data_IF_937663335284
#
_entry.id   IF_937663335284
#
_cell.length_a   1.000
_cell.length_b   1.000
_cell.length_c   1.000
_cell.angle_alpha   90.00
_cell.angle_beta   90.00
_cell.angle_gamma   90.00
#
_symmetry.space_group_name_H-M   'P 1'
#
loop_
_entity.id
_entity.type
_entity.pdbx_description
1 polymer ?
#
# COMPACT_ATOMS: atom_id res chain seq x y z
N UNK A 1 24.91 -85.05 -38.20
CA UNK A 1 26.46 -85.10 -38.46
C UNK A 1 27.62 -84.21 -37.35
N UNK A 2 28.43 -84.65 -36.47
CA UNK A 2 29.28 -84.49 -35.68
C UNK A 2 29.70 -83.35 -36.06
N UNK A 3 30.52 -82.46 -35.36
CA UNK A 3 30.79 -82.12 -33.71
C UNK A 3 31.49 -81.28 -33.48
N UNK A 4 32.51 -80.98 -32.25
CA UNK A 4 33.48 -80.49 -31.95
C UNK A 4 33.75 -78.73 -31.28
N UNK A 5 34.20 -78.35 -30.13
CA UNK A 5 34.75 -77.08 -29.92
C UNK A 5 36.29 -76.69 -30.34
N UNK A 6 36.47 -75.42 -30.31
CA UNK A 6 37.68 -74.94 -29.16
C UNK A 6 37.62 -73.83 -29.11
N UNK A 7 38.29 -73.35 -27.84
CA UNK A 7 38.70 -72.18 -26.78
C UNK A 7 39.61 -71.49 -27.78
N UNK A 8 39.66 -70.32 -26.89
CA UNK A 8 40.81 -69.41 -26.81
C UNK A 8 40.29 -67.77 -26.40
N UNK A 9 40.82 -67.59 -25.28
CA UNK A 9 41.57 -65.88 -24.76
C UNK A 9 42.75 -65.95 -25.01
N UNK A 10 43.68 -64.65 -24.62
CA UNK A 10 43.50 -63.76 -23.99
C UNK A 10 44.16 -62.44 -24.58
N UNK A 11 43.98 -61.27 -23.44
CA UNK A 11 44.98 -60.28 -22.96
C UNK A 11 44.66 -58.98 -23.87
N UNK A 12 44.33 -57.97 -22.77
CA UNK A 12 44.94 -56.73 -22.03
C UNK A 12 45.43 -55.58 -23.15
N UNK A 13 44.66 -54.68 -23.50
CA UNK A 13 45.42 -53.52 -23.38
C UNK A 13 44.94 -52.19 -22.54
N UNK A 14 45.75 -51.63 -21.23
CA UNK A 14 45.50 -50.74 -20.55
C UNK A 14 45.62 -49.35 -20.72
N UNK A 15 44.82 -48.30 -20.48
CA UNK A 15 45.18 -46.95 -19.81
C UNK A 15 45.55 -45.69 -21.09
N UNK A 16 44.53 -44.92 -21.25
CA UNK A 16 44.92 -44.03 -21.21
C UNK A 16 43.98 -42.44 -21.03
N UNK A 17 44.01 -41.82 -19.77
CA UNK A 17 43.08 -40.58 -19.49
C UNK A 17 43.19 -39.70 -20.65
N UNK A 18 41.59 -39.30 -20.63
CA UNK A 18 41.63 -37.87 -20.50
C UNK A 18 40.15 -37.61 -20.01
N UNK A 19 39.93 -36.79 -19.12
CA UNK A 19 39.22 -36.46 -18.27
C UNK A 19 38.40 -35.40 -19.60
N UNK A 20 36.92 -35.85 -19.79
CA UNK A 20 36.15 -34.78 -19.75
C UNK A 20 34.66 -34.76 -18.71
N UNK A 21 34.57 -34.17 -18.14
CA UNK A 21 33.30 -34.38 -17.10
C UNK A 21 31.76 -33.71 -17.66
N UNK A 22 31.14 -35.25 -17.46
CA UNK A 22 29.99 -34.96 -17.78
C UNK A 22 28.98 -34.33 -16.83
N UNK A 23 29.40 -33.42 -16.32
CA UNK A 23 28.41 -32.60 -14.89
C UNK A 23 26.99 -33.13 -14.93
N UNK A 24 26.79 -33.80 -14.28
CA UNK A 24 24.80 -34.50 -14.03
C UNK A 24 24.71 -32.77 -13.49
N UNK A 25 23.65 -32.26 -14.07
CA UNK A 25 22.60 -31.10 -13.91
C UNK A 25 22.10 -32.03 -12.73
N UNK A 26 22.55 -31.60 -11.21
CA UNK A 26 21.05 -32.24 -10.32
C UNK A 26 20.60 -30.63 -10.02
N UNK A 27 19.19 -31.01 -10.56
CA UNK A 27 17.82 -29.93 -10.24
C UNK A 27 18.19 -29.80 -8.64
N UNK A 28 19.09 -29.21 -8.14
CA UNK A 28 18.32 -28.72 -6.45
C UNK A 28 17.28 -28.16 -6.86
N UNK A 29 16.05 -28.58 -6.15
CA UNK A 29 14.92 -27.62 -6.08
C UNK A 29 15.29 -27.14 -4.58
N UNK A 30 15.73 -25.92 -4.84
CA UNK A 30 15.62 -25.18 -3.76
C UNK A 30 14.30 -24.66 -3.16
N UNK A 31 13.66 -25.09 -1.71
CA UNK A 31 12.25 -24.52 -1.86
C UNK A 31 12.95 -22.95 -1.56
N UNK A 32 12.22 -22.68 -2.37
CA UNK A 32 11.84 -21.09 -1.75
C UNK A 32 10.92 -21.03 -1.00
N UNK A 33 11.35 -20.98 0.31
CA UNK A 33 10.70 -20.71 1.49
C UNK A 33 10.71 -19.21 1.69
N UNK A 34 9.35 -18.39 0.91
CA UNK A 34 9.41 -17.15 1.04
C UNK A 34 8.66 -17.15 2.68
N UNK A 35 9.98 -17.04 3.15
CA UNK A 35 9.48 -16.22 4.55
C UNK A 35 8.19 -14.99 4.63
N UNK A 36 7.20 -15.10 4.60
CA UNK A 36 6.50 -14.47 4.82
C UNK A 36 6.58 -13.39 6.01
N UNK A 37 7.59 -12.26 6.12
CA UNK A 37 7.73 -11.80 7.11
C UNK A 37 7.21 -10.69 7.24
N UNK A 38 6.12 -10.36 7.94
CA UNK A 38 4.87 -9.89 8.35
C UNK A 38 5.29 -8.51 8.41
N UNK A 39 4.50 -7.12 7.74
CA UNK A 39 4.74 -6.14 7.75
C UNK A 39 5.24 -5.87 9.26
N UNK A 40 4.38 -6.54 10.15
CA UNK A 40 4.78 -5.93 11.83
C UNK A 40 6.15 -6.12 12.04
N UNK A 41 6.62 -7.42 11.70
CA UNK A 41 7.77 -8.24 11.51
C UNK A 41 8.95 -6.70 11.06
N UNK A 42 8.44 -6.56 9.88
CA UNK A 42 9.11 -5.39 9.74
C UNK A 42 9.99 -4.43 9.91
N UNK A 43 8.63 -3.67 10.70
CA UNK A 43 9.06 -1.85 11.68
C UNK A 43 9.47 -3.00 13.04
N UNK A 44 9.19 -3.96 13.26
CA UNK A 44 10.13 -4.31 14.21
C UNK A 44 11.35 -4.80 14.40
N UNK A 45 12.12 -5.54 13.24
CA UNK A 45 12.97 -6.15 12.69
C UNK A 45 14.17 -4.97 11.66
N UNK A 46 13.46 -4.04 11.53
CA UNK A 46 13.94 -2.95 10.83
C UNK A 46 15.30 -2.15 11.12
N UNK A 47 16.53 -2.57 10.28
CA UNK A 47 17.58 -1.79 11.04
C UNK A 47 17.56 -0.67 11.22
N UNK A 48 18.04 0.01 12.27
CA UNK A 48 17.74 1.00 12.81
C UNK A 48 17.80 2.66 11.48
N UNK A 49 16.87 3.50 11.60
CA UNK A 49 16.72 4.41 10.80
C UNK A 49 18.43 5.28 10.51
N UNK A 50 19.43 4.63 9.36
CA UNK A 50 20.95 5.03 9.12
C UNK A 50 20.36 6.49 9.15
N UNK A 51 21.66 7.60 8.59
CA UNK A 51 21.97 8.43 8.00
C UNK A 51 21.34 8.51 6.41
N UNK A 52 20.38 7.91 6.21
CA UNK A 52 19.22 8.17 4.69
C UNK A 52 18.40 9.41 5.39
N UNK A 53 19.66 10.56 5.20
CA UNK A 53 18.92 11.98 5.54
C UNK A 53 17.89 12.58 4.66
N UNK A 54 17.62 13.86 5.35
CA UNK A 54 16.18 15.15 4.72
C UNK A 54 16.38 14.60 3.50
N UNK A 55 16.74 13.97 2.52
CA UNK A 55 16.94 14.22 1.14
C UNK A 55 15.21 13.28 0.73
N UNK A 56 14.50 12.38 1.45
CA UNK A 56 13.44 11.41 1.30
C UNK A 56 12.18 12.84 1.10
N UNK A 57 12.26 13.71 2.30
CA UNK A 57 11.34 14.72 2.61
C UNK A 57 11.37 15.50 1.01
N UNK A 58 12.75 15.78 0.08
CA UNK A 58 13.13 16.59 -0.30
C UNK A 58 13.02 15.88 -1.61
N UNK A 59 12.62 14.94 -1.97
CA UNK A 59 12.45 14.04 -3.45
C UNK A 59 10.97 13.63 -3.73
N UNK A 60 10.28 14.56 -3.96
CA UNK A 60 9.14 14.61 -4.62
C UNK A 60 8.68 13.71 -5.23
N UNK A 61 7.79 13.04 -4.87
CA UNK A 61 6.69 11.91 -5.73
C UNK A 61 6.99 11.27 -6.68
N UNK A 62 7.52 10.39 -6.65
CA UNK A 62 8.02 9.98 -8.31
C UNK A 62 6.06 8.96 -8.67
N UNK A 63 5.18 9.37 -8.76
CA UNK A 63 4.32 9.47 -9.35
C UNK A 63 4.38 10.40 -10.55
N UNK A 64 4.12 9.58 -11.99
CA UNK A 64 4.07 9.94 -13.54
C UNK A 64 3.34 10.97 -13.31
N UNK A 65 4.07 12.19 -13.67
CA UNK A 65 3.94 13.47 -14.18
C UNK A 65 2.22 13.71 -15.00
N UNK A 66 1.82 12.35 -15.55
CA UNK A 66 0.36 12.09 -16.40
C UNK A 66 -0.59 12.20 -15.60
N UNK A 67 -0.67 11.94 -14.07
CA UNK A 67 -1.62 12.00 -13.54
C UNK A 67 -1.88 12.75 -11.76
N UNK A 68 -0.64 13.15 -11.77
CA UNK A 68 -0.70 14.72 -10.82
C UNK A 68 -1.45 15.81 -10.89
N UNK A 69 -2.89 15.28 -10.66
CA UNK A 69 -3.86 16.83 -11.07
C UNK A 69 -4.13 17.25 -9.26
N UNK A 70 -3.49 18.16 -8.82
CA UNK A 70 -4.14 18.99 -8.06
C UNK A 70 -5.65 19.17 -7.55
N UNK A 71 -6.61 18.74 -8.43
CA UNK A 71 -7.80 18.25 -8.26
C UNK A 71 -8.28 17.63 -6.70
N UNK A 72 -8.96 17.61 -5.58
CA UNK A 72 -9.59 16.74 -4.61
C UNK A 72 -9.79 15.47 -5.50
N UNK A 73 -9.76 14.64 -4.30
CA UNK A 73 -10.55 13.29 -4.95
C UNK A 73 -11.59 13.10 -4.89
N UNK A 74 -12.35 14.10 -3.46
CA UNK A 74 -13.46 14.62 -3.01
C UNK A 74 -13.52 16.28 -3.08
N UNK A 75 -14.36 16.30 -4.21
CA UNK A 75 -14.07 18.19 -3.87
C UNK A 75 -15.75 18.66 -4.42
N UNK A 76 -15.92 19.98 -4.57
CA UNK A 76 -17.62 20.69 -4.52
C UNK A 76 -17.98 19.84 -6.31
N UNK A 77 -17.43 18.88 -7.19
CA UNK A 77 -17.87 18.79 -8.43
C UNK A 77 -17.70 16.96 -8.68
N UNK A 78 -17.22 16.79 -7.45
CA UNK A 78 -17.37 15.07 -7.22
C UNK A 78 -18.31 14.54 -8.21
N UNK A 79 -19.88 14.56 -7.48
CA UNK A 79 -21.00 14.14 -7.52
C UNK A 79 -21.16 14.57 -9.07
N UNK A 80 -20.72 15.25 -10.14
CA UNK A 80 -21.11 15.71 -11.62
C UNK A 80 -20.66 15.11 -12.48
N UNK A 81 -18.71 14.96 -11.80
CA UNK A 81 -18.02 14.14 -12.46
C UNK A 81 -18.33 12.68 -12.17
N UNK A 82 -18.81 12.24 -11.67
CA UNK A 82 -19.23 10.75 -11.31
C UNK A 82 -20.54 10.66 -12.04
N UNK A 83 -21.74 11.09 -12.47
CA UNK A 83 -22.82 11.10 -13.50
C UNK A 83 -21.92 11.71 -14.51
N UNK A 84 -21.37 12.05 -14.98
CA UNK A 84 -20.78 12.00 -16.39
C UNK A 84 -20.07 10.44 -16.47
N UNK A 85 -19.19 10.09 -15.86
CA UNK A 85 -18.57 9.20 -15.86
C UNK A 85 -19.67 8.17 -15.74
N UNK A 86 -20.52 7.79 -14.95
CA UNK A 86 -21.65 6.53 -15.06
C UNK A 86 -22.40 7.05 -16.66
N UNK A 87 -22.88 7.90 -16.81
CA UNK A 87 -23.12 7.75 -18.57
C UNK A 87 -22.34 7.23 -19.28
N UNK A 88 -20.91 7.69 -19.12
CA UNK A 88 -20.14 7.20 -20.24
C UNK A 88 -20.42 5.29 -20.05
N UNK A 89 -19.85 4.87 -18.61
CA UNK A 89 -20.03 3.36 -18.71
C UNK A 89 -21.23 2.83 -19.03
N UNK A 90 -22.44 3.63 -18.74
CA UNK A 90 -23.60 3.04 -19.56
C UNK A 90 -23.80 2.98 -20.98
N UNK A 91 -23.10 4.32 -22.07
CA UNK A 91 -22.77 3.61 -23.07
C UNK A 91 -22.10 2.50 -23.22
N UNK A 92 -21.02 2.40 -22.98
CA UNK A 92 -20.01 1.05 -23.41
C UNK A 92 -21.11 0.03 -23.04
N UNK A 93 -21.52 -0.13 -21.76
CA UNK A 93 -22.44 -1.20 -21.84
C UNK A 93 -23.41 -1.27 -22.73
N UNK A 94 -23.88 -0.14 -22.85
CA UNK A 94 -25.24 -0.63 -23.93
C UNK A 94 -24.77 -1.24 -25.00
N UNK A 95 -23.25 -0.23 -25.87
CA UNK A 95 -22.61 -1.52 -26.89
C UNK A 95 -22.27 -2.85 -26.71
N UNK A 96 -22.27 -3.32 -25.66
CA UNK A 96 -22.18 -4.54 -25.52
C UNK A 96 -20.39 -5.07 -24.39
N UNK A 97 -19.94 -3.21 -23.67
CA UNK A 97 -19.14 -3.26 -23.10
C UNK A 97 -17.97 -3.77 -23.64
N UNK A 98 -17.01 -4.36 -23.11
CA UNK A 98 -14.85 -4.48 -23.96
C UNK A 98 -15.16 -5.87 -23.80
N UNK A 99 -14.14 -6.24 -24.45
CA UNK A 99 -13.79 -7.91 -24.70
C UNK A 99 -12.98 -8.40 -23.47
N UNK A 100 -13.45 -9.88 -23.01
CA UNK A 100 -12.11 -10.30 -22.23
C UNK A 100 -10.88 -10.46 -22.74
N UNK A 101 -9.84 -10.11 -22.08
CA UNK A 101 -8.05 -10.46 -22.45
C UNK A 101 -7.54 -11.93 -22.00
N UNK A 102 -7.78 -13.06 -22.78
CA UNK A 102 -7.12 -14.33 -22.15
C UNK A 102 -5.88 -14.79 -22.98
N UNK A 103 -4.88 -14.19 -22.43
CA UNK A 103 -3.78 -14.58 -22.81
C UNK A 103 -3.01 -15.95 -22.98
N UNK A 104 -2.21 -16.59 -23.63
CA UNK A 104 -1.89 -17.87 -23.27
C UNK A 104 -0.36 -17.57 -23.30
N UNK A 105 0.25 -16.18 -23.12
CA UNK A 105 1.96 -16.30 -23.10
C UNK A 105 1.70 -14.70 -22.26
N UNK A 106 2.65 -14.62 -21.72
CA UNK A 106 2.69 -13.86 -20.64
C UNK A 106 2.95 -12.13 -21.65
N UNK A 107 2.24 -11.13 -21.59
CA UNK A 107 1.95 -9.97 -22.60
C UNK A 107 2.92 -8.93 -21.61
N UNK A 108 3.68 -9.14 -22.80
CA UNK A 108 4.99 -7.97 -22.69
C UNK A 108 5.21 -7.36 -24.03
N UNK A 109 5.88 -6.11 -23.77
CA UNK A 109 6.95 -5.23 -25.07
C UNK A 109 7.68 -6.64 -25.78
N UNK A 110 6.90 -6.38 -27.27
CA UNK A 110 7.52 -7.60 -28.34
C UNK A 110 7.07 -8.73 -28.09
N UNK A 111 5.91 -9.25 -27.60
CA UNK A 111 5.66 -10.24 -27.91
C UNK A 111 4.60 -10.17 -29.12
N UNK A 112 4.32 -10.99 -29.98
CA UNK A 112 3.48 -11.24 -31.06
C UNK A 112 2.55 -12.52 -30.87
N UNK A 113 1.29 -12.08 -30.13
CA UNK A 113 -0.05 -12.69 -30.05
C UNK A 113 -1.68 -12.37 -29.91
N UNK A 114 -2.11 -13.31 -30.84
CA UNK A 114 -3.77 -13.35 -31.01
C UNK A 114 -4.50 -12.19 -29.79
N UNK A 115 -4.16 -12.91 -28.34
CA UNK A 115 -4.53 -12.73 -27.60
C UNK A 115 -4.52 -10.38 -27.36
N UNK A 116 -3.26 -10.05 -28.24
CA UNK A 116 -3.03 -8.87 -27.57
C UNK A 116 -4.27 -7.98 -28.79
N UNK A 117 -4.69 -8.65 -30.06
CA UNK A 117 -5.99 -8.16 -30.80
C UNK A 117 -7.19 -7.39 -29.60
N UNK A 118 -7.18 -8.59 -28.28
CA UNK A 118 -8.34 -8.72 -27.24
C UNK A 118 -7.93 -7.53 -26.93
N UNK A 119 -6.53 -7.35 -25.97
CA UNK A 119 -6.17 -6.56 -25.16
C UNK A 119 -6.01 -4.88 -25.83
N UNK A 120 -5.61 -5.06 -27.32
CA UNK A 120 -5.79 -3.29 -27.68
C UNK A 120 -7.54 -3.01 -27.74
N UNK A 121 -8.06 -3.98 -28.14
CA UNK A 121 -10.04 -3.54 -28.29
C UNK A 121 -10.15 -3.45 -26.89
N UNK A 122 -9.99 -3.58 -25.78
CA UNK A 122 -10.26 -3.41 -24.44
C UNK A 122 -9.69 -2.03 -23.95
N UNK A 123 -8.33 -2.06 -24.69
CA UNK A 123 -8.13 -0.57 -23.89
C UNK A 123 -8.66 0.30 -25.16
N UNK A 124 -8.88 0.07 -25.89
CA UNK A 124 -9.80 1.30 -27.15
C UNK A 124 -11.03 1.57 -26.38
N UNK A 125 -11.92 0.78 -26.03
CA UNK A 125 -13.18 0.96 -25.43
C UNK A 125 -13.02 1.58 -23.83
N UNK A 126 -11.74 1.52 -23.52
CA UNK A 126 -11.77 2.24 -22.01
C UNK A 126 -11.25 3.95 -22.17
N UNK A 127 -10.63 3.83 -23.30
CA UNK A 127 -10.01 5.15 -24.01
C UNK A 127 -8.46 5.40 -23.63
N UNK A 128 -7.79 4.33 -22.87
CA UNK A 128 -6.58 3.93 -22.51
C UNK A 128 -5.39 4.06 -24.02
N UNK A 129 -6.03 3.16 -25.19
CA UNK A 129 -5.52 3.57 -26.56
C UNK A 129 -5.96 3.81 -27.43
N UNK A 130 -5.60 5.03 -28.43
CA UNK A 130 -6.40 5.29 -29.37
C UNK A 130 -6.41 4.73 -30.21
N UNK A 131 -8.29 4.92 -31.32
CA UNK A 131 -8.46 4.02 -32.40
C UNK A 131 -7.73 4.07 -33.27
N UNK A 132 -6.52 5.34 -33.31
CA UNK A 132 -5.49 5.30 -34.75
C UNK A 132 -4.06 4.05 -34.55
N UNK A 133 -3.95 3.66 -33.25
CA UNK A 133 -3.22 2.38 -33.27
C UNK A 133 -3.25 1.39 -33.81
N UNK A 134 -4.75 1.04 -34.32
CA UNK A 134 -5.26 0.03 -34.74
C UNK A 134 -5.24 -1.32 -33.94
N UNK A 135 -5.66 -2.65 -34.96
CA UNK A 135 -5.84 -3.77 -34.26
C UNK A 135 -4.78 -4.36 -34.70
N UNK A 136 -3.52 -4.70 -33.90
CA UNK A 136 -2.59 -5.81 -34.27
C UNK A 136 -2.19 -7.22 -33.02
N UNK A 137 -1.71 -7.86 -33.36
CA UNK A 137 -1.31 -8.97 -32.42
C UNK A 137 0.31 -8.62 -31.72
N UNK A 138 0.79 -7.44 -31.92
CA UNK A 138 1.64 -6.99 -31.89
C UNK A 138 1.67 -5.76 -30.19
N UNK A 139 2.23 -6.33 -28.82
CA UNK A 139 2.91 -5.85 -28.11
C UNK A 139 3.67 -4.55 -28.18
N UNK A 140 3.37 -3.61 -29.16
CA UNK A 140 3.91 -2.36 -29.35
C UNK A 140 4.30 -1.28 -27.92
N UNK A 141 4.93 -0.44 -28.73
CA UNK A 141 5.08 0.73 -27.61
C UNK A 141 3.43 1.81 -27.70
N UNK A 142 2.75 1.45 -28.16
CA UNK A 142 1.91 2.34 -27.83
C UNK A 142 0.71 1.19 -27.00
N UNK A 143 0.68 0.25 -27.14
CA UNK A 143 0.00 -0.93 -26.08
C UNK A 143 0.92 -1.09 -24.49
N UNK A 144 2.02 -0.99 -24.90
CA UNK A 144 3.04 -1.01 -23.49
C UNK A 144 2.58 0.37 -23.16
N UNK A 145 2.41 1.62 -23.37
CA UNK A 145 2.30 3.03 -22.77
C UNK A 145 0.40 2.82 -22.48
N UNK A 146 -0.23 2.67 -23.39
CA UNK A 146 -1.56 2.58 -22.79
C UNK A 146 -2.03 1.34 -21.44
N UNK A 147 -1.20 0.13 -21.46
CA UNK A 147 -1.18 -0.23 -20.53
C UNK A 147 -1.10 -0.20 -18.80
N UNK A 148 0.25 1.17 -19.26
CA UNK A 148 0.35 1.87 -18.06
C UNK A 148 -0.17 2.68 -17.61
N UNK A 149 -1.27 3.32 -18.70
CA UNK A 149 -2.06 4.57 -18.18
C UNK A 149 -3.37 3.68 -17.75
N UNK A 150 -3.41 2.39 -17.85
CA UNK A 150 -4.56 1.49 -17.48
C UNK A 150 -3.71 1.18 -16.07
N UNK A 151 -3.10 1.19 -16.04
CA UNK A 151 -2.30 0.85 -14.27
C UNK A 151 -2.65 1.64 -13.69
N UNK A 152 -2.25 2.87 -13.56
CA UNK A 152 -2.40 4.27 -12.96
C UNK A 152 -3.56 4.57 -12.49
N UNK A 153 -3.69 4.69 -13.60
CA UNK A 153 -5.97 4.76 -13.47
C UNK A 153 -6.78 3.75 -12.40
N UNK A 154 -5.95 2.62 -12.43
CA UNK A 154 -6.30 1.62 -11.26
C UNK A 154 -5.96 1.46 -10.02
N UNK A 155 -4.74 2.26 -10.01
CA UNK A 155 -4.17 2.65 -8.77
C UNK A 155 -2.77 0.95 -8.93
N UNK A 156 -2.52 0.54 -9.70
CA UNK A 156 -1.68 -0.22 -10.01
C UNK A 156 -0.42 -0.29 -10.26
N UNK A 157 1.28 -0.69 -10.16
CA UNK A 157 2.15 -0.97 -10.70
C UNK A 157 2.34 -0.20 -12.80
N UNK A 158 2.89 1.01 -12.74
CA UNK A 158 2.93 1.05 -14.12
C UNK A 158 4.18 0.64 -15.10
N UNK A 159 4.35 -0.50 -14.78
CA UNK A 159 5.48 -0.98 -15.47
C UNK A 159 4.67 -1.32 -16.65
N UNK A 160 3.73 -1.45 -17.16
CA UNK A 160 3.19 -1.78 -18.50
C UNK A 160 3.70 -3.51 -18.75
N UNK A 161 3.57 -4.38 -17.79
CA UNK A 161 3.41 -5.30 -18.03
C UNK A 161 2.68 -6.11 -16.88
N UNK A 162 2.02 -6.92 -18.21
CA UNK A 162 0.39 -7.49 -17.36
C UNK A 162 0.75 -8.55 -16.80
N UNK A 163 0.72 -8.12 -15.52
CA UNK A 163 0.82 -8.99 -14.12
C UNK A 163 -0.50 -9.67 -13.83
N UNK A 164 -0.97 -10.68 -12.59
CA UNK A 164 -1.84 -11.05 -12.72
C UNK A 164 -2.71 -10.58 -11.72
N UNK A 165 -2.89 -9.37 -11.32
CA UNK A 165 -3.53 -8.18 -10.82
C UNK A 165 -4.11 -7.14 -11.90
N UNK A 166 -3.01 -7.01 -12.64
CA UNK A 166 -3.22 -6.17 -14.26
C UNK A 166 -4.08 -6.53 -15.28
N UNK A 167 -4.00 -8.51 -15.09
CA UNK A 167 -5.37 -8.96 -15.87
C UNK A 167 -6.25 -9.39 -15.50
N UNK A 168 -6.53 -9.43 -14.07
CA UNK A 168 -7.82 -9.30 -13.19
C UNK A 168 -8.55 -8.26 -13.51
N UNK A 169 -7.76 -6.90 -13.20
CA UNK A 169 -8.36 -5.45 -13.63
C UNK A 169 -9.16 -5.21 -15.08
N UNK A 170 -8.29 -5.98 -15.60
CA UNK A 170 -8.91 -5.56 -17.13
C UNK A 170 -10.14 -6.18 -17.19
N UNK A 171 -10.08 -7.97 -16.99
CA UNK A 171 -11.29 -8.40 -17.07
C UNK A 171 -12.76 -8.36 -16.07
N UNK A 172 -12.60 -7.64 -15.04
CA UNK A 172 -14.15 -7.00 -14.68
C UNK A 172 -14.70 -6.22 -15.92
N UNK A 173 -15.67 -6.61 -15.72
CA UNK A 173 -17.18 -6.08 -17.01
C UNK A 173 -17.33 -4.73 -16.52
N UNK A 174 -17.41 -4.51 -18.36
CA UNK A 174 -18.10 -2.78 -17.46
C UNK A 174 -19.63 -2.38 -17.09
N UNK A 175 -20.10 -4.05 -16.64
CA UNK A 175 -21.26 -3.43 -16.07
C UNK A 175 -21.05 -3.98 -14.61
N UNK A 176 -20.07 -4.53 -13.96
CA UNK A 176 -19.62 -4.32 -12.88
C UNK A 176 -18.61 -2.64 -12.26
N UNK A 177 -17.85 -2.33 -13.65
CA UNK A 177 -17.39 -0.70 -13.06
C UNK A 177 -18.68 -0.09 -13.56
N UNK A 178 -19.63 -0.15 -13.55
CA UNK A 178 -21.18 0.93 -14.03
C UNK A 178 -21.74 0.68 -12.21
N UNK A 179 -21.73 -0.60 -11.85
CA UNK A 179 -22.33 -0.71 -10.90
C UNK A 179 -21.51 0.06 -9.30
N UNK A 180 -20.05 -0.06 -9.67
CA UNK A 180 -18.89 0.19 -8.99
C UNK A 180 -19.15 2.09 -8.84
N UNK A 181 -19.12 2.73 -10.21
CA UNK A 181 -19.31 3.99 -10.03
C UNK A 181 -21.05 4.29 -9.51
N UNK A 182 -22.00 3.65 -9.45
CA UNK A 182 -22.94 4.00 -9.06
C UNK A 182 -23.23 3.88 -7.53
N UNK A 183 -22.17 2.62 -6.81
CA UNK A 183 -22.06 2.71 -5.52
C UNK A 183 -21.42 3.85 -4.99
N UNK A 184 -20.69 4.30 -5.86
CA UNK A 184 -19.64 4.99 -5.27
C UNK A 184 -20.33 6.54 -5.49
N UNK A 185 -20.91 7.37 -6.55
CA UNK A 185 -21.93 8.18 -6.50
C UNK A 185 -22.78 8.37 -5.07
N UNK A 186 -23.19 7.38 -4.79
CA UNK A 186 -24.26 7.19 -3.41
C UNK A 186 -23.40 7.25 -2.18
N UNK A 187 -21.97 7.08 -2.44
CA UNK A 187 -20.95 7.13 -1.06
C UNK A 187 -20.92 8.78 -0.93
N UNK A 188 -19.97 9.33 -2.12
CA UNK A 188 -19.68 10.79 -2.34
C UNK A 188 -21.07 11.68 -2.18
N UNK A 189 -22.49 11.84 -2.49
CA UNK A 189 -23.38 12.27 -2.02
C UNK A 189 -23.63 12.00 -0.41
N UNK A 190 -23.93 10.98 0.47
CA UNK A 190 -23.68 10.46 1.47
C UNK A 190 -22.62 12.05 2.60
N UNK A 191 -21.12 11.90 1.65
CA UNK A 191 -20.52 12.55 2.79
C UNK A 191 -20.58 13.85 2.79
N UNK A 192 -21.71 14.08 2.36
CA UNK A 192 -22.17 16.02 1.95
C UNK A 192 -21.13 16.82 0.55
N UNK A 193 -21.73 17.99 0.75
CA UNK A 193 -21.71 18.67 -0.16
C UNK A 193 -20.22 19.49 0.02
N UNK A 194 -20.51 20.00 1.11
CA UNK A 194 -19.64 21.35 1.83
C UNK A 194 -18.26 20.14 3.22
N UNK A 195 -17.61 20.31 2.76
CA UNK A 195 -16.39 19.72 3.48
C UNK A 195 -15.69 20.75 3.92
N UNK A 196 -15.79 21.79 3.88
CA UNK A 196 -15.38 23.01 4.42
C UNK A 196 -14.01 23.57 3.50
N UNK A 197 -13.63 24.62 3.46
CA UNK A 197 -12.62 25.51 2.58
C UNK A 197 -11.27 25.13 3.06
N UNK A 198 -11.13 23.99 4.36
CA UNK A 198 -9.65 23.71 4.40
C UNK A 198 -9.85 22.17 5.43
N UNK A 199 -9.40 21.08 4.66
CA UNK A 199 -9.61 19.61 5.20
C UNK A 199 -8.51 18.91 4.70
N UNK A 200 -8.77 17.61 5.57
CA UNK A 200 -7.83 16.67 5.25
C UNK A 200 -8.49 15.63 5.04
N UNK A 201 -8.53 14.73 4.23
CA UNK A 201 -9.30 13.54 3.41
C UNK A 201 -8.42 12.33 3.23
N UNK A 202 -8.12 11.57 3.80
CA UNK A 202 -8.04 9.93 4.22
C UNK A 202 -8.78 9.25 2.81
N UNK A 203 -8.35 8.58 1.73
CA UNK A 203 -9.50 8.12 0.96
C UNK A 203 -8.50 6.35 1.01
N UNK A 204 -9.63 5.41 1.89
CA UNK A 204 -8.53 4.43 2.83
C UNK A 204 -8.36 3.35 0.85
N UNK A 205 -9.02 2.54 0.29
CA UNK A 205 -8.78 1.77 -0.63
C UNK A 205 -7.27 2.73 -1.54
N UNK A 206 -7.98 4.28 -1.80
CA UNK A 206 -6.79 4.59 -3.08
C UNK A 206 -5.37 4.63 -1.68
N UNK A 207 -5.17 4.33 -0.53
CA UNK A 207 -4.21 5.04 0.04
C UNK A 207 -3.42 5.72 -0.06
N UNK A 208 -4.43 7.15 -0.10
CA UNK A 208 -3.81 8.35 -0.19
C UNK A 208 -4.58 9.65 1.00
N UNK A 209 -3.46 10.48 1.53
CA UNK A 209 -4.13 11.49 2.50
C UNK A 209 -3.83 13.02 1.69
N UNK A 210 -4.79 13.40 1.48
CA UNK A 210 -5.13 14.66 0.73
C UNK A 210 -5.47 15.84 1.95
N UNK A 211 -4.58 17.22 2.36
CA UNK A 211 -4.71 18.05 2.44
C UNK A 211 -4.87 19.38 1.46
N UNK A 212 -6.44 19.57 1.41
CA UNK A 212 -7.47 20.37 0.87
C UNK A 212 -7.41 21.57 1.31
N UNK A 213 -7.09 22.99 0.47
CA UNK A 213 -7.44 23.96 0.77
C UNK A 213 -8.15 24.93 -0.77
N UNK A 214 -8.89 25.82 -0.59
CA UNK A 214 -9.79 26.48 -1.60
C UNK A 214 -9.90 25.54 -2.97
N UNK A 215 -10.42 24.44 -2.46
CA UNK A 215 -10.97 23.47 -3.52
C UNK A 215 -9.39 22.85 -4.49
N UNK A 216 -8.56 22.83 -3.74
CA UNK A 216 -7.27 22.70 -4.43
C UNK A 216 -6.45 21.69 -3.34
N UNK A 217 -5.66 20.77 -3.84
CA UNK A 217 -4.90 19.78 -3.13
C UNK A 217 -3.71 20.60 -2.97
N UNK A 218 -3.64 20.92 -1.37
CA UNK A 218 -2.41 21.54 -0.96
C UNK A 218 -0.83 20.67 -1.08
N UNK A 219 -1.43 19.32 -0.59
CA UNK A 219 -0.34 18.49 -0.08
C UNK A 219 -1.26 17.03 -0.25
N UNK A 220 -0.95 16.23 -1.28
CA UNK A 220 -1.17 14.82 -1.33
C UNK A 220 0.46 13.79 -1.08
N UNK A 221 0.10 13.16 0.19
CA UNK A 221 0.90 12.42 0.68
C UNK A 221 0.19 10.24 0.36
N UNK A 222 1.25 9.99 -0.02
CA UNK A 222 0.97 8.24 0.54
C UNK A 222 0.55 7.92 1.58
N UNK A 223 -0.56 7.21 1.97
CA UNK A 223 -0.91 6.65 3.18
C UNK A 223 -0.32 4.96 3.65
N UNK A 224 -0.27 4.36 4.36
CA UNK A 224 -0.97 2.90 4.99
C UNK A 224 -1.85 2.85 5.45
N UNK A 225 -3.08 2.08 4.92
CA UNK A 225 -4.15 1.52 6.05
C UNK A 225 -3.96 0.50 6.50
N UNK A 226 -4.93 0.32 7.41
CA UNK A 226 -5.45 -0.97 7.88
C UNK A 226 -5.21 -2.24 7.36
N UNK A 227 -5.34 -3.37 7.52
CA UNK A 227 -5.55 -4.86 6.50
C UNK A 227 -6.89 -4.95 6.40
N UNK A 228 -7.50 -5.95 5.64
CA UNK A 228 -8.60 -6.43 5.52
C UNK A 228 -8.93 -6.94 7.38
N UNK A 229 -8.12 -7.38 8.02
CA UNK A 229 -8.55 -8.05 9.67
C UNK A 229 -8.25 -6.96 10.54
N UNK A 230 -8.17 -5.85 9.99
CA UNK A 230 -8.18 -4.97 10.88
C UNK A 230 -8.12 -3.47 10.01
N UNK A 231 -9.20 -3.37 9.84
CA UNK A 231 -10.01 -2.53 8.64
C UNK A 231 -9.63 -1.13 9.48
N UNK A 232 -9.25 0.11 8.06
CA UNK A 232 -9.44 1.42 9.40
C UNK A 232 -10.85 1.91 9.06
N UNK A 233 -11.55 2.50 10.17
CA UNK A 233 -12.83 2.85 10.09
C UNK A 233 -12.74 4.32 9.01
N UNK A 234 -14.08 3.76 8.58
CA UNK A 234 -14.97 5.04 8.15
C UNK A 234 -15.64 6.05 8.91
N UNK A 235 -14.93 7.46 9.10
CA UNK A 235 -15.60 8.79 9.98
C UNK A 235 -14.97 10.09 9.41
N UNK A 236 -15.75 10.59 10.44
CA UNK A 236 -15.80 12.31 10.06
C UNK A 236 -15.56 12.96 11.12
N UNK A 237 -14.48 13.59 11.25
CA UNK A 237 -13.52 14.21 12.78
C UNK A 237 -13.14 15.04 12.43
N UNK A 238 -12.52 16.11 13.64
CA UNK A 238 -11.51 17.32 13.71
C UNK A 238 -9.77 17.00 14.17
N UNK A 239 -8.96 17.30 13.34
CA UNK A 239 -8.08 17.10 14.12
C UNK A 239 -7.53 18.56 15.16
N UNK A 240 -7.16 18.51 16.12
CA UNK A 240 -6.95 18.84 17.05
C UNK A 240 -5.73 19.00 18.04
N UNK A 241 -4.86 17.78 17.71
CA UNK A 241 -3.46 18.26 18.59
C UNK A 241 -2.62 17.35 17.71
N UNK A 242 -1.50 17.46 17.32
CA UNK A 242 0.21 16.57 17.51
C UNK A 242 0.77 16.84 18.36
N UNK A 243 1.67 15.78 18.35
CA UNK A 243 2.41 15.32 19.32
C UNK A 243 3.88 14.69 18.65
N UNK A 244 4.50 15.89 18.61
CA UNK A 244 5.77 15.88 18.20
C UNK A 244 6.88 14.35 18.88
N UNK A 245 7.37 14.02 18.62
CA UNK A 245 8.62 12.98 19.01
C UNK A 245 7.53 12.22 20.79
N UNK A 246 6.37 11.65 19.58
CA UNK A 246 5.48 10.67 20.82
C UNK A 246 5.49 9.74 21.34
N UNK A 247 5.92 9.22 22.62
CA UNK A 247 5.88 7.62 23.16
C UNK A 247 5.18 6.89 22.68
N UNK A 248 5.26 5.33 22.87
CA UNK A 248 4.05 4.45 22.13
C UNK A 248 3.90 3.38 22.93
N UNK A 249 2.43 3.65 23.39
CA UNK A 249 1.61 2.51 24.64
C UNK A 249 1.17 1.69 23.26
N UNK A 250 1.92 0.44 23.77
CA UNK A 250 1.75 -0.79 22.93
C UNK A 250 0.32 -1.37 23.14
N UNK A 251 -0.61 -1.52 21.83
CA UNK A 251 -1.78 -2.05 22.35
C UNK A 251 -2.15 -3.61 22.62
N UNK A 252 -2.79 -4.07 23.60
CA UNK A 252 -2.53 -5.40 24.12
C UNK A 252 -2.64 -6.09 22.76
N UNK A 253 -3.33 -6.30 21.68
CA UNK A 253 -3.46 -7.19 20.33
C UNK A 253 -1.73 -7.48 19.90
N UNK A 254 -1.02 -6.23 19.92
CA UNK A 254 0.71 -6.30 19.37
C UNK A 254 1.19 -7.06 20.10
N UNK A 255 1.17 -6.46 21.68
CA UNK A 255 2.02 -7.25 22.85
C UNK A 255 1.65 -8.70 22.42
N UNK A 256 0.60 -9.53 22.41
CA UNK A 256 -0.22 -10.53 22.19
C UNK A 256 0.37 -11.75 20.88
N UNK A 257 0.71 -10.71 19.63
CA UNK A 257 0.48 -11.45 18.86
C UNK A 257 1.78 -10.92 18.46
N UNK A 258 2.78 -10.11 18.66
CA UNK A 258 3.82 -9.57 18.21
C UNK A 258 5.01 -10.04 19.05
N UNK A 259 4.94 -8.87 19.96
CA UNK A 259 6.11 -8.78 20.89
C UNK A 259 6.65 -9.77 21.97
N UNK A 260 5.39 -10.71 22.26
CA UNK A 260 5.49 -12.35 22.88
C UNK A 260 5.87 -13.14 22.02
N UNK A 261 5.78 -13.49 20.86
CA UNK A 261 6.70 -14.27 20.22
C UNK A 261 7.83 -13.82 19.96
N UNK A 262 8.54 -12.96 19.79
CA UNK A 262 9.49 -11.91 19.77
C UNK A 262 10.52 -12.23 21.02
N UNK A 263 9.88 -11.73 21.88
CA UNK A 263 10.84 -11.91 23.32
C UNK A 263 11.18 -13.33 23.72
N UNK A 264 10.53 -14.46 23.54
CA UNK A 264 11.00 -15.89 23.24
C UNK A 264 11.96 -16.15 22.49
N UNK A 265 11.96 -15.17 21.30
CA UNK A 265 13.08 -15.59 20.36
C UNK A 265 14.51 -15.22 20.91
N UNK A 266 13.90 -13.73 21.18
CA UNK A 266 15.61 -12.65 21.91
C UNK A 266 14.74 -11.92 23.22
N UNK A 267 15.17 -11.92 24.33
CA UNK A 267 14.86 -11.64 25.85
C UNK A 267 15.56 -10.33 25.50
N UNK A 268 16.32 -9.94 24.53
CA UNK A 268 16.51 -8.48 24.42
C UNK A 268 16.22 -7.36 24.26
N UNK A 269 14.82 -7.94 23.41
CA UNK A 269 14.33 -7.38 22.53
C UNK A 269 13.38 -6.23 22.52
N UNK A 270 12.58 -6.09 24.31
CA UNK A 270 12.52 -4.96 24.81
C UNK A 270 13.75 -4.16 24.78
N UNK A 271 14.61 -4.22 25.17
CA UNK A 271 15.89 -3.16 25.78
C UNK A 271 16.40 -2.61 24.77
N UNK A 272 16.24 -3.69 23.70
CA UNK A 272 16.93 -2.77 21.96
C UNK A 272 15.69 -2.01 21.18
N UNK A 273 14.46 -2.35 21.66
CA UNK A 273 13.39 -1.07 21.09
C UNK A 273 13.14 -0.23 22.28
N UNK A 274 14.03 -0.11 23.73
CA UNK A 274 13.35 1.05 24.14
C UNK A 274 11.45 0.82 24.75
N UNK A 275 11.24 -0.34 25.27
CA UNK A 275 9.95 -0.43 25.38
C UNK A 275 10.19 -0.99 26.49
N UNK A 276 9.66 -0.30 27.72
CA UNK A 276 9.27 -0.26 29.12
C UNK A 276 8.10 -1.12 29.49
N UNK A 277 8.03 -1.32 30.66
CA UNK A 277 6.88 -1.90 30.99
C UNK A 277 6.58 -1.25 32.80
N UNK A 278 5.34 -0.96 32.72
CA UNK A 278 4.55 -0.62 34.13
C UNK A 278 3.52 -1.18 34.53
N UNK A 279 3.57 -1.35 36.28
CA UNK A 279 2.15 -1.81 36.22
C UNK A 279 0.85 -0.45 36.28
N UNK A 280 0.19 -1.25 37.12
CA UNK A 280 -1.45 -0.46 37.37
C UNK A 280 -0.88 0.70 38.15
N UNK A 281 0.54 0.53 38.85
CA UNK A 281 0.67 1.87 40.02
C UNK A 281 1.53 2.84 39.24
N UNK A 282 2.04 2.70 37.75
CA UNK A 282 2.70 3.33 37.16
C UNK A 282 4.72 2.99 37.64
N UNK A 283 4.42 1.68 38.04
CA UNK A 283 6.05 1.64 38.89
C UNK A 283 6.99 0.33 37.29
N UNK A 284 7.71 1.03 37.48
CA UNK A 284 8.60 0.05 36.00
C UNK A 284 8.60 -1.18 36.36
N UNK A 285 8.28 -2.42 35.99
CA UNK A 285 8.66 -3.73 35.83
C UNK A 285 9.72 -4.01 34.70
N UNK A 286 10.48 -5.10 35.78
CA UNK A 286 11.30 -5.52 35.10
C UNK A 286 11.37 -7.08 33.99
N UNK A 287 11.27 -6.92 32.65
CA UNK A 287 10.95 -8.11 31.68
C UNK A 287 11.21 -9.24 32.06
N UNK A 288 12.50 -9.75 32.41
CA UNK A 288 12.95 -10.95 33.06
C UNK A 288 12.21 -11.47 33.94
N UNK A 289 11.42 -10.80 34.71
CA UNK A 289 10.45 -11.50 35.82
C UNK A 289 8.92 -11.57 34.80
N UNK A 290 8.35 -11.52 33.76
CA UNK A 290 7.74 -11.97 33.35
C UNK A 290 7.69 -13.90 32.42
N UNK A 291 6.93 -14.13 32.34
CA UNK A 291 6.33 -14.98 31.93
C UNK A 291 6.45 -14.96 30.43
N UNK A 292 7.05 -14.84 29.22
CA UNK A 292 6.66 -14.46 28.08
C UNK A 292 6.22 -16.21 27.47
N UNK A 293 5.85 -17.37 28.14
CA UNK A 293 5.44 -18.27 27.31
C UNK A 293 3.60 -17.69 28.02
N UNK A 294 3.55 -17.51 28.38
CA UNK A 294 1.81 -17.31 29.13
C UNK A 294 0.73 -17.32 27.98
N UNK A 295 -0.39 -18.02 27.90
CA UNK A 295 -1.32 -17.80 26.88
C UNK A 295 -1.56 -16.55 26.45
N UNK A 296 -1.61 -15.40 27.71
CA UNK A 296 -2.07 -14.04 27.65
C UNK A 296 -1.00 -13.23 27.74
N UNK A 297 -1.34 -12.21 27.39
CA UNK A 297 -0.38 -10.67 27.76
C UNK A 297 -0.33 -10.34 28.83
N UNK A 298 0.44 -10.19 29.57
CA UNK A 298 0.27 -9.63 30.63
C UNK A 298 -0.31 -8.28 30.80
N UNK A 299 -0.78 -7.98 32.25
CA UNK A 299 -1.51 -6.85 32.22
C UNK A 299 -0.32 -5.91 32.74
N UNK A 300 0.49 -5.40 32.20
CA UNK A 300 1.11 -4.10 32.15
C UNK A 300 0.83 -3.29 31.00
N UNK A 301 1.18 -2.41 31.10
CA UNK A 301 1.58 -0.86 30.18
C UNK A 301 2.98 -1.30 29.48
N UNK A 302 2.76 -1.42 28.02
CA UNK A 302 4.26 -1.14 26.83
C UNK A 302 4.22 -0.18 26.69
N UNK A 303 5.27 0.69 27.43
CA UNK A 303 5.54 1.87 26.47
C UNK A 303 6.83 2.14 25.84
N UNK A 304 6.88 2.41 24.37
CA UNK A 304 8.01 2.79 23.88
C UNK A 304 8.75 4.19 24.16
N UNK A 305 9.59 4.46 24.35
CA UNK A 305 10.19 5.50 24.36
C UNK A 305 10.08 6.37 23.00
N UNK A 306 10.22 8.02 23.21
CA UNK A 306 10.29 8.74 21.69
C UNK A 306 11.96 8.77 21.10
N UNK A 307 11.74 8.31 19.66
CA UNK A 307 12.88 8.43 19.18
C UNK A 307 12.70 7.73 17.72
N UNK A 308 13.61 8.32 16.50
CA UNK A 308 13.79 7.77 15.01
C UNK A 308 13.07 6.54 14.94
N UNK A 309 13.41 5.73 15.71
CA UNK A 309 12.99 4.12 15.62
C UNK A 309 11.80 4.11 16.21
N UNK A 310 10.86 5.20 16.95
CA UNK A 310 9.61 4.64 17.39
C UNK A 310 8.46 3.70 16.18
N UNK A 311 7.74 3.27 16.89
CA UNK A 311 6.57 3.03 15.96
C UNK A 311 6.24 4.05 15.07
N UNK A 312 5.78 5.04 15.89
CA UNK A 312 5.57 6.60 15.90
C UNK A 312 6.37 8.08 15.12
N UNK A 313 7.65 7.26 15.21
CA UNK A 313 9.17 7.95 14.53
C UNK A 313 8.44 9.27 15.16
N UNK A 314 8.43 10.52 14.34
CA UNK A 314 8.25 11.55 14.56
C UNK A 314 6.90 12.71 14.97
N UNK A 315 5.93 12.09 15.01
CA UNK A 315 4.55 12.40 14.92
C UNK A 315 3.71 11.42 14.62
N UNK A 316 2.54 12.18 15.89
CA UNK A 316 1.33 11.51 15.76
C UNK A 316 0.64 12.61 15.83
N UNK A 317 -0.81 12.78 14.90
CA UNK A 317 -1.86 13.89 14.87
C UNK A 317 -3.11 12.69 15.49
N UNK A 318 -3.29 13.79 16.55
CA UNK A 318 -5.18 13.19 16.97
C UNK A 318 -6.01 13.84 16.55
N UNK A 319 -7.11 13.11 16.57
CA UNK A 319 -8.56 13.50 15.95
C UNK A 319 -9.61 12.50 16.65
N UNK A 320 -10.48 13.47 16.93
CA UNK A 320 -11.53 12.37 17.78
C UNK A 320 -12.06 11.83 17.25
N UNK A 321 -12.12 9.82 17.69
CA UNK A 321 -13.31 9.06 17.33
C UNK A 321 -13.24 8.21 18.61
N UNK A 322 -14.34 7.15 18.18
CA UNK A 322 -14.55 5.75 19.39
C UNK A 322 -13.24 4.68 18.99
N UNK A 323 -12.87 4.80 17.82
CA UNK A 323 -11.71 3.39 17.11
C UNK A 323 -10.65 3.32 18.00
N UNK A 324 -9.98 4.83 18.77
CA UNK A 324 -8.41 4.47 19.41
C UNK A 324 -7.84 4.91 17.90
N UNK A 325 -8.29 5.39 17.03
CA UNK A 325 -7.28 5.31 15.37
C UNK A 325 -6.43 6.99 15.84
N UNK A 326 -5.79 6.85 14.78
CA UNK A 326 -4.69 8.13 14.69
C UNK A 326 -3.78 7.97 13.50
N UNK A 327 -3.85 9.18 13.20
CA UNK A 327 -2.30 9.22 11.97
C UNK A 327 -0.87 9.69 12.66
N UNK A 328 -0.06 8.88 12.13
CA UNK A 328 0.98 8.98 12.48
C UNK A 328 2.28 8.47 11.59
N UNK A 329 3.85 9.12 11.74
CA UNK A 329 4.52 9.15 11.15
C UNK A 329 5.66 7.76 11.16
N UNK A 330 6.47 6.88 10.53
CA UNK A 330 6.80 5.65 10.31
C UNK A 330 8.44 5.21 10.64
N UNK A 331 9.44 4.68 10.94
CA UNK A 331 10.21 4.71 10.71
C UNK A 331 11.11 3.77 9.28
N UNK A 332 9.53 2.58 9.08
CA UNK A 332 9.95 2.25 7.67
C UNK A 332 9.69 3.14 6.87
N UNK A 333 10.03 4.08 6.26
CA UNK A 333 9.74 4.82 4.72
C UNK A 333 9.48 3.83 3.86
N UNK A 334 10.41 2.97 3.58
CA UNK A 334 10.85 2.40 2.59
C UNK A 334 8.96 1.43 1.89
N UNK A 335 8.49 1.51 3.02
CA UNK A 335 6.87 1.02 2.97
C UNK A 335 5.55 1.59 1.72
N UNK A 336 6.30 2.76 1.91
CA UNK A 336 5.28 4.04 0.84
C UNK A 336 5.57 3.58 -0.87
N UNK A 337 6.82 2.96 -0.83
CA UNK A 337 6.88 2.24 -1.95
C UNK A 337 6.44 0.49 -2.78
N UNK A 338 6.11 0.48 -1.34
CA UNK A 338 5.35 -1.13 -1.63
C UNK A 338 4.00 -0.70 -2.21
N UNK A 339 3.58 -1.51 -3.20
CA UNK A 339 2.28 -1.56 -4.06
C UNK A 339 0.89 -1.64 -2.78
N UNK A 340 1.63 -2.77 -2.13
CA UNK A 340 0.65 -3.14 -1.04
C UNK A 340 0.88 -1.95 -0.15
N UNK A 341 0.08 -1.30 0.70
CA UNK A 341 0.19 -0.28 1.45
C UNK A 341 -1.12 -0.70 2.64
N UNK A 342 -1.37 -1.63 3.11
CA UNK A 342 -2.95 -1.90 3.84
C UNK A 342 -1.86 -3.27 5.15
N UNK A 343 -1.17 -2.74 5.50
CA UNK A 343 -0.57 -2.96 6.62
C UNK A 343 -0.54 -2.93 8.37
N UNK A 344 -1.41 -1.86 8.22
CA UNK A 344 -1.95 -1.63 9.53
C UNK A 344 -2.98 -1.99 10.42
N UNK A 345 -2.72 -1.55 11.65
CA UNK A 345 -3.63 -2.12 12.69
C UNK A 345 -4.67 -1.22 13.00
N UNK A 346 -5.48 -0.62 11.53
CA UNK A 346 -6.63 0.46 11.62
C UNK A 346 -5.76 1.72 11.99
N UNK A 347 -4.91 1.95 12.55
CA UNK A 347 -4.28 3.82 12.03
C UNK A 347 -3.71 3.57 10.50
N UNK A 348 -3.39 4.98 10.49
CA UNK A 348 -3.51 5.52 9.01
C UNK A 348 -1.52 6.19 9.40
N UNK A 349 -0.50 5.65 8.39
CA UNK A 349 0.60 6.12 8.79
C UNK A 349 1.06 7.07 7.61
N UNK A 350 1.60 8.60 7.36
CA UNK A 350 1.72 9.29 6.45
C UNK A 350 3.34 9.74 6.35
N UNK A 351 3.28 9.19 4.76
CA UNK A 351 4.56 9.59 4.17
C UNK A 351 4.69 11.41 3.63
N UNK A 352 6.19 11.55 4.32
CA UNK A 352 6.46 13.08 4.46
C UNK A 352 5.37 13.60 5.31
N UNK A 353 4.93 13.11 6.42
CA UNK A 353 4.10 13.29 7.45
C UNK A 353 4.48 15.30 7.78
N UNK A 354 5.86 15.44 8.31
CA UNK A 354 6.51 16.66 8.56
C UNK A 354 5.64 18.33 7.53
N UNK A 355 5.30 17.69 6.15
CA UNK A 355 4.72 18.76 5.29
C UNK A 355 3.16 18.76 5.79
N UNK A 356 2.43 17.76 5.98
CA UNK A 356 1.39 17.85 6.52
C UNK A 356 1.29 18.79 7.83
N UNK A 357 2.63 18.12 8.91
CA UNK A 357 1.89 19.15 10.13
C UNK A 357 3.03 20.88 9.80
N UNK A 358 3.28 20.89 9.07
CA UNK A 358 3.60 22.57 8.63
C UNK A 358 2.11 22.88 8.17
N UNK A 359 1.12 22.25 7.06
CA UNK A 359 0.50 22.46 6.83
C UNK A 359 -0.73 22.75 8.18
N UNK A 360 -0.98 21.71 8.96
CA UNK A 360 -1.84 21.46 9.91
C UNK A 360 -1.97 23.30 10.72
N UNK A 361 -0.68 23.11 11.32
CA UNK A 361 0.24 24.07 12.22
C UNK A 361 0.13 25.57 11.84
N UNK A 362 0.36 26.15 10.63
CA UNK A 362 0.29 27.09 9.85
C UNK A 362 -0.76 28.10 10.32
N UNK A 363 -1.52 27.86 11.27
CA UNK A 363 -2.40 29.11 12.15
C UNK A 363 -2.29 29.11 13.38
N UNK A 364 -1.22 28.23 14.16
CA UNK A 364 -0.78 27.86 15.29
C UNK A 364 0.13 28.89 15.67
N UNK A 365 0.04 30.02 16.20
CA UNK A 365 1.21 30.81 16.38
C UNK A 365 3.02 29.82 17.09
N UNK A 366 4.00 30.21 16.59
CA UNK A 366 5.34 29.97 16.69
C UNK A 366 5.21 28.53 16.47
N UNK A 367 4.14 28.19 15.47
CA UNK A 367 4.66 26.81 14.59
C UNK A 367 5.15 26.68 13.41
N UNK A 368 5.78 27.56 12.80
CA UNK A 368 7.11 27.44 11.58
C UNK A 368 7.32 26.30 11.03
N UNK A 369 8.28 26.02 10.37
CA UNK A 369 8.72 24.72 10.03
C UNK A 369 10.37 24.36 10.80
N UNK A 370 10.85 25.34 11.20
CA UNK A 370 12.06 25.69 11.45
C UNK A 370 11.49 25.41 13.21
N UNK A 371 10.96 25.98 13.52
CA UNK A 371 10.60 25.53 15.05
C UNK A 371 10.34 24.02 15.23
N UNK A 372 9.22 23.35 14.06
CA UNK A 372 8.74 22.22 13.84
C UNK A 372 9.78 21.13 14.23
N UNK A 373 10.99 21.47 12.90
CA UNK A 373 12.35 20.61 12.91
C UNK A 373 13.17 20.78 14.33
N UNK A 374 13.41 21.68 14.92
CA UNK A 374 13.54 22.11 16.17
C UNK A 374 13.52 21.41 17.34
N UNK A 375 12.07 20.81 17.53
CA UNK A 375 11.50 20.19 18.33
C UNK A 375 11.30 18.55 18.20
N UNK A 376 11.76 18.44 16.98
CA UNK A 376 11.60 16.77 16.46
C UNK A 376 13.29 17.04 16.84
N UNK A 377 14.05 17.36 16.52
CA UNK A 377 15.65 17.06 16.98
C UNK A 377 15.62 17.04 18.36
N UNK A 378 15.07 17.99 18.99
CA UNK A 378 15.38 17.85 20.68
C UNK A 378 15.08 16.67 21.06
N UNK A 379 13.87 15.70 20.54
CA UNK A 379 13.62 14.17 21.04
C UNK A 379 12.89 14.24 21.90
N UNK A 380 12.05 15.28 22.26
CA UNK A 380 11.43 15.48 23.87
C UNK A 380 10.03 15.64 23.22
N UNK A 381 8.90 14.67 23.63
CA UNK A 381 7.57 14.85 23.75
C UNK A 381 7.31 16.00 23.91
N UNK A 382 6.38 16.58 22.85
CA UNK A 382 5.76 17.58 23.10
C UNK A 382 4.45 18.20 22.32
N UNK A 383 3.48 17.59 23.09
CA UNK A 383 2.24 17.92 22.53
C UNK A 383 1.85 19.32 22.31
N UNK A 384 1.07 19.69 20.79
CA UNK A 384 0.64 20.72 20.19
C UNK A 384 -0.83 20.67 19.87
N UNK A 385 -1.57 21.93 20.69
CA UNK A 385 -3.19 21.81 20.31
C UNK A 385 -2.88 22.86 19.09
N UNK A 386 -3.96 22.22 18.04
CA UNK A 386 -3.82 23.33 16.67
C UNK A 386 -5.02 24.40 17.09
N UNK A 387 -4.70 25.62 16.87
CA UNK A 387 -5.35 26.94 17.01
C UNK A 387 -6.35 26.76 16.40
N UNK A 388 -6.54 26.28 15.27
CA UNK A 388 -7.94 25.81 14.28
C UNK A 388 -8.15 24.30 14.14
N UNK A 389 -8.92 23.82 15.06
CA UNK A 389 -9.07 22.09 14.63
C UNK A 389 -9.59 22.13 13.03
N UNK A 390 -8.71 21.31 12.54
CA UNK A 390 -9.34 20.86 11.07
C UNK A 390 -9.94 19.92 10.72
N UNK A 391 -11.04 19.57 10.07
CA UNK A 391 -11.94 18.54 9.66
C UNK A 391 -11.25 17.87 8.62
N UNK A 392 -11.03 16.20 9.41
CA UNK A 392 -10.71 15.02 9.13
C UNK A 392 -11.93 13.89 8.49
N UNK A 393 -11.88 13.56 7.36
CA UNK A 393 -12.47 12.59 6.65
C UNK A 393 -11.70 11.82 5.70
N UNK A 394 -12.02 10.42 6.60
CA UNK A 394 -11.84 9.09 6.45
C UNK A 394 -12.84 8.10 5.54
N UNK A 395 -12.77 8.38 4.37
CA UNK A 395 -13.30 7.62 3.15
C UNK A 395 -13.56 6.34 2.57
N UNK A 396 -14.19 5.73 1.93
CA UNK A 396 -13.95 4.08 0.90
C UNK A 396 -14.29 4.68 -0.31
N UNK A 397 -13.39 5.21 -0.94
CA UNK A 397 -14.19 5.65 -2.38
C UNK A 397 -13.52 4.86 -3.64
N UNK A 398 -13.79 3.46 -4.11
CA UNK A 398 -13.12 2.72 -4.53
C UNK A 398 -13.16 3.09 -6.41
N UNK A 399 -14.25 4.27 -6.76
CA UNK A 399 -14.33 4.55 -8.10
C UNK A 399 -14.86 6.05 -7.90
N UNK A 400 -13.75 7.18 -8.73
CA UNK A 400 -14.19 8.27 -9.05
C UNK A 400 -13.70 9.09 -10.42
N UNK A 401 -14.36 10.21 -10.53
CA UNK A 401 -13.58 10.49 -11.73
C UNK A 401 -13.28 11.85 -11.85
N UNK A 402 -11.82 12.57 -12.16
CA UNK A 402 -11.43 13.80 -12.15
C UNK A 402 -12.18 14.50 -13.08
N UNK A 403 -11.64 15.87 -13.12
CA UNK A 403 -12.61 16.79 -13.62
C UNK A 403 -11.75 16.50 -14.97
N UNK A 404 -10.54 16.21 -15.85
CA UNK A 404 -9.74 15.33 -17.21
C UNK A 404 -11.10 14.59 -17.98
N UNK A 405 -12.17 14.14 -16.49
CA UNK A 405 -12.81 13.33 -17.20
C UNK A 405 -12.77 11.77 -17.50
N UNK A 406 -11.08 11.51 -17.08
CA UNK A 406 -10.46 9.95 -16.53
C UNK A 406 -11.68 9.54 -15.44
N UNK A 407 -11.59 8.20 -15.57
CA UNK A 407 -11.90 7.50 -14.00
C UNK A 407 -11.30 6.10 -13.93
N UNK A 408 -11.47 6.94 -12.22
CA UNK A 408 -9.80 6.29 -11.50
C UNK A 408 -10.21 5.02 -10.99
N UNK A 409 -10.23 3.63 -10.74
CA UNK A 409 -10.45 2.59 -9.95
C UNK A 409 -9.69 2.52 -8.77
N UNK A 410 -9.92 1.52 -7.33
CA UNK A 410 -9.15 1.19 -6.94
C UNK A 410 -9.83 -0.55 -6.28
N UNK A 411 -8.83 -0.96 -5.66
CA UNK A 411 -9.05 -2.44 -5.47
C UNK A 411 -10.27 -2.57 -4.26
N UNK A 412 -11.02 -3.00 -4.00
CA UNK A 412 -12.14 -3.20 -2.83
C UNK A 412 -11.53 -4.14 -1.95
N UNK A 413 -10.51 -3.82 -1.37
CA UNK A 413 -9.88 -4.20 -0.22
C UNK A 413 -10.88 -4.79 0.96
N UNK A 414 -11.80 -4.35 1.43
CA UNK A 414 -12.36 -4.26 2.57
C UNK A 414 -13.90 -4.82 2.16
N UNK A 415 -14.12 -5.37 0.82
CA UNK A 415 -15.18 -5.92 0.12
C UNK A 415 -16.50 -5.16 0.51
N UNK A 416 -16.33 -3.69 0.44
CA UNK A 416 -17.53 -2.48 0.91
C UNK A 416 -18.43 -2.52 -0.55
N UNK A 417 -17.77 -2.85 -1.60
CA UNK A 417 -18.67 -2.33 -2.85
C UNK A 417 -19.70 -3.39 -3.59
N UNK A 418 -19.66 -4.83 -2.08
CA UNK A 418 -20.41 -6.03 -3.02
C UNK A 418 -20.58 -6.79 -3.99
N UNK A 419 -19.29 -6.41 -4.75
CA UNK A 419 -18.67 -7.38 -6.32
C UNK A 419 -17.58 -8.17 -6.20
N UNK A 420 -17.37 -9.29 -5.66
CA UNK A 420 -16.02 -10.05 -5.63
C UNK A 420 -15.00 -9.49 -6.67
N UNK A 421 -15.19 -9.58 -7.59
CA UNK A 421 -14.44 -9.31 -8.97
C UNK A 421 -13.56 -8.12 -8.68
N UNK A 422 -14.35 -7.43 -7.63
CA UNK A 422 -13.65 -5.33 -7.43
C UNK A 422 -12.65 -5.71 -6.70
N UNK A 423 -12.85 -6.94 -5.90
CA UNK A 423 -11.56 -7.37 -4.56
C UNK A 423 -10.42 -8.05 -5.54
N UNK A 424 -9.45 -7.50 -6.16
CA UNK A 424 -8.37 -8.21 -6.73
C UNK A 424 -7.60 -8.54 -5.99
N UNK A 425 -7.59 -8.73 -4.55
CA UNK A 425 -6.61 -9.58 -3.59
C UNK A 425 -5.48 -8.59 -3.61
N UNK A 426 -5.14 -7.39 -3.97
CA UNK A 426 -3.56 -7.02 -4.44
C UNK A 426 -3.05 -7.37 -2.78
N UNK A 427 -3.62 -7.34 -1.35
CA UNK A 427 -3.18 -7.49 -0.51
C UNK A 427 -3.25 -9.23 0.00
N UNK A 428 -3.50 -10.31 -1.14
CA UNK A 428 -2.62 -11.34 -0.64
C UNK A 428 -1.81 -11.99 -0.65
N UNK A 429 -1.49 -12.55 0.53
CA UNK A 429 0.39 -13.12 0.44
C UNK A 429 0.91 -12.07 2.06
N UNK A 430 0.31 -11.74 2.59
CA UNK A 430 0.74 -11.20 3.86
C UNK A 430 0.08 -11.54 4.84
N UNK A 431 -0.59 -12.83 4.89
CA UNK A 431 -1.53 -13.24 6.16
C UNK A 431 -0.67 -14.11 6.76
#
# INVERSE_FOLDING_TARGET
MTKDLDRKTPTNKTVSRRRFIAGAAGVLAMPHLASAQSAVDALINTPGRGNWDDQFDAFTSRAPASVSSNQPILGPNAPANLMQAIAQYQQIVTSGGWPQVHPNVPLQFGVYDPSVQQLRQRLIVSGDLPRSAGISDSYDSYVQGAVRRFQARHGLSETGYIDEYTLKALNVSARVRLAQLETNLTRVEDLGSDLGERYVLVNIPAAYCEAVEQDSVALRNVAIVGRPSRPTPILNSKIFEIIFNPPWTVPRSIIQKDIMPLMREDPNYLVDNKIRLYDNKGNEVDPMTIDWNAEKAPNLTFRQDPGPNSAMASTKINFHNKHAVYMHDTPSQSLFNDIVRFESSGCVRIENVRDLDVWLLKNTPGWDRQHIEQTIHAGISTPVNLADPVPNHFVYITAWSAKDGVVQFRDDIYNLDGAPELALQTTSGIE
#
